data_IF_220482476486
#
_entry.id   IF_220482476486
#
_cell.length_a   1.000
_cell.length_b   1.000
_cell.length_c   1.000
_cell.angle_alpha   90.00
_cell.angle_beta   90.00
_cell.angle_gamma   90.00
#
_symmetry.space_group_name_H-M   'P 1'
#
loop_
_entity.id
_entity.type
_entity.pdbx_description
1 polymer ?
#
# COMPACT_ATOMS: atom_id res chain seq x y z
N UNK A 1 -11.86 -49.25 22.76
CA UNK A 1 -11.74 -48.82 21.42
C UNK A 1 -9.95 -48.06 21.29
N UNK A 2 -9.30 -48.26 20.71
CA UNK A 2 -8.00 -47.59 20.48
C UNK A 2 -8.07 -46.34 19.38
N UNK A 3 -7.28 -45.90 19.05
CA UNK A 3 -7.30 -44.55 18.18
C UNK A 3 -6.06 -45.07 17.08
N UNK A 4 -6.81 -45.51 16.17
CA UNK A 4 -6.02 -46.56 15.02
C UNK A 4 -5.29 -45.68 13.65
N UNK A 5 -6.11 -44.45 13.51
CA UNK A 5 -6.08 -43.38 12.64
C UNK A 5 -5.06 -41.88 13.17
N UNK A 6 -4.45 -41.62 12.24
CA UNK A 6 -4.14 -40.47 12.35
C UNK A 6 -4.54 -39.19 11.94
N UNK A 7 -5.46 -39.37 11.45
CA UNK A 7 -6.64 -38.49 10.61
C UNK A 7 -7.35 -37.44 11.59
N UNK A 8 -6.65 -36.15 11.91
CA UNK A 8 -7.90 -35.44 12.70
C UNK A 8 -8.61 -34.39 12.35
N UNK A 9 -8.47 -34.13 11.01
CA UNK A 9 -9.04 -33.33 10.19
C UNK A 9 -9.72 -33.84 9.26
N UNK A 10 -10.99 -33.35 8.71
CA UNK A 10 -11.86 -33.33 7.53
C UNK A 10 -12.35 -31.93 6.80
N UNK A 11 -12.38 -32.23 5.50
CA UNK A 11 -12.46 -31.33 4.31
C UNK A 11 -11.05 -30.48 4.04
N UNK A 12 -10.70 -29.13 3.64
CA UNK A 12 -12.09 -28.06 3.23
C UNK A 12 -13.63 -29.02 2.46
N UNK A 13 -14.46 -28.83 3.07
CA UNK A 13 -15.60 -29.04 2.56
C UNK A 13 -16.41 -27.79 1.35
N UNK A 14 -16.51 -27.88 0.02
CA UNK A 14 -16.99 -26.55 -0.59
C UNK A 14 -18.77 -26.14 -0.31
N UNK A 15 -19.02 -25.13 -0.03
CA UNK A 15 -20.80 -24.78 0.11
C UNK A 15 -21.21 -25.30 -1.87
N UNK A 16 -22.33 -25.14 -1.25
CA UNK A 16 -23.22 -25.30 -2.41
C UNK A 16 -24.86 -24.70 -2.36
N UNK A 17 -24.62 -23.88 -1.50
CA UNK A 17 -26.40 -23.44 -0.83
C UNK A 17 -27.34 -24.51 -0.44
N UNK A 18 -26.86 -25.97 -0.78
CA UNK A 18 -27.86 -27.15 -0.65
C UNK A 18 -27.17 -28.34 0.38
N UNK A 19 -26.02 -28.79 0.01
CA UNK A 19 -25.53 -29.82 1.04
C UNK A 19 -25.64 -29.38 2.57
N UNK A 20 -25.88 -29.79 3.27
CA UNK A 20 -26.28 -29.78 4.74
C UNK A 20 -25.29 -30.44 5.90
N UNK A 21 -25.01 -31.91 4.87
CA UNK A 21 -24.45 -33.02 5.88
C UNK A 21 -22.86 -33.23 4.89
N UNK A 22 -22.24 -33.49 6.12
CA UNK A 22 -20.46 -33.68 6.18
C UNK A 22 -20.54 -34.67 6.69
N UNK A 23 -19.43 -35.52 5.88
CA UNK A 23 -18.92 -36.75 6.90
C UNK A 23 -17.56 -36.97 7.46
N UNK A 24 -16.78 -37.13 8.17
CA UNK A 24 -15.76 -37.11 8.99
C UNK A 24 -15.22 -38.39 9.58
N UNK A 25 -13.76 -39.00 9.18
CA UNK A 25 -13.19 -40.25 9.13
C UNK A 25 -12.41 -40.71 10.10
N UNK A 26 -12.76 -39.79 11.54
CA UNK A 26 -12.01 -40.02 12.47
C UNK A 26 -12.45 -39.89 14.14
N UNK A 27 -12.19 -41.02 14.66
CA UNK A 27 -12.89 -41.34 16.35
C UNK A 27 -13.09 -39.81 17.17
N UNK A 28 -13.96 -39.39 17.68
CA UNK A 28 -14.52 -39.26 19.18
C UNK A 28 -15.45 -39.62 19.71
N UNK A 29 -15.08 -38.93 21.00
CA UNK A 29 -15.89 -40.01 22.15
C UNK A 29 -17.07 -38.98 22.67
N UNK A 30 -17.03 -37.78 21.94
CA UNK A 30 -18.41 -36.79 22.33
C UNK A 30 -18.45 -35.79 21.13
N UNK A 31 -19.67 -35.23 21.32
CA UNK A 31 -20.13 -34.25 20.10
C UNK A 31 -19.34 -33.11 20.28
N UNK A 32 -18.99 -32.12 21.71
CA UNK A 32 -18.25 -31.64 21.86
C UNK A 32 -16.79 -31.78 21.71
N UNK A 33 -16.62 -32.34 21.28
CA UNK A 33 -15.05 -33.11 20.96
C UNK A 33 -14.59 -32.64 19.18
N UNK A 34 -15.30 -32.03 18.81
CA UNK A 34 -15.64 -31.57 17.91
C UNK A 34 -15.54 -29.64 17.66
N UNK A 35 -14.34 -29.03 16.67
CA UNK A 35 -14.89 -27.97 15.95
C UNK A 35 -14.71 -27.63 14.62
N UNK A 36 -16.09 -26.87 14.54
CA UNK A 36 -16.16 -26.62 13.35
C UNK A 36 -16.30 -25.48 12.87
N UNK A 37 -15.41 -25.21 11.80
CA UNK A 37 -15.19 -23.95 11.43
C UNK A 37 -15.09 -23.93 10.00
N UNK A 38 -15.69 -22.90 9.67
CA UNK A 38 -16.39 -21.84 8.23
C UNK A 38 -15.55 -20.94 7.99
N UNK A 39 -14.97 -21.18 6.89
CA UNK A 39 -14.00 -20.05 6.12
C UNK A 39 -14.90 -19.29 5.15
N UNK A 40 -14.95 -17.71 4.80
CA UNK A 40 -15.19 -16.96 4.16
C UNK A 40 -15.04 -16.83 2.50
N UNK A 41 -15.24 -16.35 1.52
CA UNK A 41 -15.04 -16.09 0.10
C UNK A 41 -13.31 -15.12 0.45
N UNK A 42 -13.21 -14.66 1.52
CA UNK A 42 -11.93 -14.15 1.72
C UNK A 42 -10.94 -14.52 2.62
N UNK A 43 -11.83 -15.84 3.26
CA UNK A 43 -10.64 -16.92 4.13
C UNK A 43 -10.80 -16.32 5.61
N UNK A 44 -11.67 -15.48 5.57
CA UNK A 44 -11.71 -15.35 7.43
C UNK A 44 -12.49 -16.18 7.63
N UNK A 45 -11.86 -16.81 9.04
CA UNK A 45 -12.48 -18.08 9.73
C UNK A 45 -13.12 -17.88 10.96
N UNK A 46 -14.27 -18.75 10.88
CA UNK A 46 -15.21 -18.06 12.01
C UNK A 46 -15.53 -19.54 12.52
N UNK A 47 -15.51 -19.74 14.07
CA UNK A 47 -16.01 -20.59 14.37
C UNK A 47 -17.27 -20.92 14.88
N UNK A 48 -18.07 -21.90 14.64
CA UNK A 48 -19.28 -22.47 14.81
C UNK A 48 -19.60 -22.94 15.81
N UNK A 49 -20.74 -22.75 16.75
CA UNK A 49 -21.22 -23.07 18.03
C UNK A 49 -22.13 -24.01 17.39
N UNK A 50 -21.91 -25.47 18.12
CA UNK A 50 -22.47 -26.64 18.24
C UNK A 50 -24.26 -26.42 18.85
N UNK A 51 -25.12 -27.57 18.42
CA UNK A 51 -26.33 -27.10 18.68
C UNK A 51 -27.21 -25.65 18.09
N UNK A 52 -26.28 -24.98 18.34
CA UNK A 52 -26.87 -23.25 17.04
C UNK A 52 -26.51 -23.70 15.41
N UNK A 53 -25.71 -23.89 15.30
CA UNK A 53 -24.82 -23.62 13.70
C UNK A 53 -24.92 -25.44 13.42
N UNK A 54 -24.38 -26.13 14.04
CA UNK A 54 -24.86 -27.59 13.56
C UNK A 54 -24.86 -28.22 14.68
N UNK A 55 -25.45 -29.77 13.76
CA UNK A 55 -25.63 -31.25 14.60
C UNK A 55 -24.67 -31.85 14.45
N UNK A 56 -24.18 -32.92 15.37
CA UNK A 56 -22.94 -34.27 15.03
C UNK A 56 -24.08 -35.52 15.64
N UNK A 57 -23.78 -36.27 14.44
CA UNK A 57 -24.35 -37.91 14.48
C UNK A 57 -22.91 -38.76 14.62
N UNK A 58 -22.92 -39.45 15.65
CA UNK A 58 -21.53 -40.12 15.71
C UNK A 58 -21.55 -41.61 15.43
N UNK A 59 -20.95 -42.07 14.62
CA UNK A 59 -20.55 -43.30 13.89
C UNK A 59 -19.53 -44.43 14.85
N UNK A 60 -19.71 -45.38 14.73
CA UNK A 60 -18.41 -46.15 15.62
C UNK A 60 -16.69 -45.72 15.12
N UNK A 61 -16.53 -45.52 13.71
CA UNK A 61 -15.63 -45.23 13.11
C UNK A 61 -16.03 -43.85 12.74
N UNK A 62 -15.96 -42.15 13.28
CA UNK A 62 -15.96 -41.01 12.74
C UNK A 62 -17.79 -40.57 12.88
N UNK A 63 -17.73 -39.42 11.86
CA UNK A 63 -19.56 -39.42 12.43
C UNK A 63 -19.64 -38.27 10.88
N UNK A 64 -21.30 -37.92 11.28
CA UNK A 64 -21.56 -36.85 10.40
C UNK A 64 -21.86 -35.57 10.93
N UNK A 65 -21.90 -34.33 10.55
CA UNK A 65 -22.06 -33.43 10.82
C UNK A 65 -23.50 -32.54 10.07
N UNK A 66 -24.39 -32.05 10.96
CA UNK A 66 -25.44 -31.80 9.86
C UNK A 66 -25.54 -29.97 10.58
N UNK A 67 -25.52 -29.04 8.67
CA UNK A 67 -25.51 -28.07 9.68
C UNK A 67 -27.28 -27.54 9.40
N UNK A 68 -27.56 -26.33 10.59
CA UNK A 68 -28.47 -26.15 10.13
C UNK A 68 -29.06 -25.17 9.06
N UNK A 69 -28.03 -24.18 8.43
CA UNK A 69 -27.86 -23.49 7.53
C UNK A 69 -26.69 -24.05 6.84
N UNK A 70 -27.31 -24.38 4.84
CA UNK A 70 -26.50 -24.75 4.29
C UNK A 70 -25.26 -24.17 3.47
N UNK A 71 -24.01 -24.03 3.89
CA UNK A 71 -22.94 -23.34 3.76
C UNK A 71 -23.04 -22.57 1.97
N UNK A 72 -22.68 -21.21 1.85
CA UNK A 72 -23.03 -20.59 0.38
C UNK A 72 -22.16 -20.84 0.00
N UNK A 73 -22.19 -20.87 -1.63
CA UNK A 73 -21.44 -20.79 -2.52
C UNK A 73 -19.96 -19.92 -2.32
N UNK A 74 -19.02 -20.82 -1.90
CA UNK A 74 -17.80 -19.65 -1.49
C UNK A 74 -17.30 -20.16 -0.43
N UNK A 75 -18.33 -20.20 0.40
CA UNK A 75 -17.76 -20.46 1.68
C UNK A 75 -17.11 -22.18 1.31
N UNK A 76 -16.20 -22.62 2.73
CA UNK A 76 -15.88 -23.57 3.04
C UNK A 76 -15.73 -24.11 4.83
N UNK A 77 -15.94 -25.54 4.41
CA UNK A 77 -16.30 -25.96 5.78
C UNK A 77 -15.08 -27.07 6.65
N UNK A 78 -14.44 -26.63 7.79
CA UNK A 78 -13.22 -27.57 8.23
C UNK A 78 -14.09 -28.34 9.34
N UNK A 79 -13.31 -29.18 9.29
CA UNK A 79 -14.09 -30.09 10.79
C UNK A 79 -12.87 -30.59 11.38
N UNK A 80 -12.14 -29.92 12.80
CA UNK A 80 -11.08 -30.63 13.34
C UNK A 80 -11.15 -31.53 14.51
N UNK A 81 -10.70 -32.30 15.17
CA UNK A 81 -10.90 -32.40 16.70
C UNK A 81 -10.58 -31.31 17.00
N UNK A 82 -11.31 -31.38 18.55
CA UNK A 82 -10.84 -30.56 19.55
C UNK A 82 -11.38 -31.16 21.07
N UNK A 83 -10.42 -32.26 21.62
CA UNK A 83 -10.35 -32.19 22.84
C UNK A 83 -10.30 -32.32 24.14
N UNK A 84 -11.30 -31.55 25.28
CA UNK A 84 -10.22 -30.60 26.02
C UNK A 84 -9.11 -31.27 26.77
N UNK A 85 -7.99 -30.30 26.89
CA UNK A 85 -6.73 -30.98 27.61
C UNK A 85 -7.33 -31.56 29.57
N UNK A 86 -7.87 -31.83 29.62
CA UNK A 86 -8.37 -32.39 31.05
C UNK A 86 -8.05 -34.00 31.25
N UNK A 87 -7.63 -34.28 32.13
CA UNK A 87 -7.50 -35.57 32.92
C UNK A 87 -8.55 -35.83 33.61
N UNK A 88 -9.89 -36.73 33.24
CA UNK A 88 -10.75 -36.62 33.81
C UNK A 88 -10.47 -38.40 34.91
N UNK A 89 -9.76 -38.89 34.35
CA UNK A 89 -9.55 -40.15 35.08
C UNK A 89 -8.43 -40.44 36.21
N UNK A 90 -8.91 -40.17 37.69
CA UNK A 90 -8.22 -40.33 38.62
C UNK A 90 -8.46 -42.29 38.94
N UNK A 91 -6.57 -42.35 39.06
CA UNK A 91 -6.77 -44.09 39.46
C UNK A 91 -6.48 -43.80 40.98
N UNK A 92 -7.26 -44.73 41.79
CA UNK A 92 -6.91 -45.24 43.21
C UNK A 92 -5.94 -46.03 43.43
N UNK A 93 -5.30 -46.33 44.55
CA UNK A 93 -4.11 -47.27 45.00
C UNK A 93 -5.12 -48.10 45.25
N UNK A 94 -5.32 -49.69 44.74
CA UNK A 94 -5.62 -50.94 45.56
C UNK A 94 -7.51 -50.85 44.90
N UNK A 95 -7.25 -50.17 43.89
CA UNK A 95 -8.98 -50.07 43.50
C UNK A 95 -9.22 -51.47 42.30
N UNK A 96 -10.23 -51.22 42.10
CA UNK A 96 -10.90 -52.20 40.80
C UNK A 96 -10.77 -51.55 39.81
N UNK A 97 -9.60 -52.15 38.73
CA UNK A 97 -9.39 -52.28 37.56
C UNK A 97 -10.65 -52.14 36.49
N UNK A 98 -10.85 -51.07 35.70
CA UNK A 98 -11.48 -50.69 35.06
C UNK A 98 -11.01 -50.60 33.56
N UNK A 99 -11.20 -51.47 32.66
CA UNK A 99 -9.89 -52.08 31.52
C UNK A 99 -10.33 -50.76 30.54
N UNK A 100 -11.62 -50.50 30.40
CA UNK A 100 -12.12 -49.67 29.12
C UNK A 100 -11.63 -47.94 29.42
N UNK A 101 -11.49 -47.72 30.63
CA UNK A 101 -11.85 -46.25 31.73
C UNK A 101 -10.29 -46.33 31.46
N UNK A 102 -9.26 -47.14 31.54
CA UNK A 102 -7.83 -46.74 31.37
C UNK A 102 -7.63 -46.85 29.66
N UNK A 103 -8.08 -47.38 29.00
CA UNK A 103 -7.63 -47.33 27.50
C UNK A 103 -8.53 -45.85 27.13
N UNK A 104 -9.65 -45.58 27.61
CA UNK A 104 -10.27 -44.62 27.02
C UNK A 104 -9.54 -43.10 27.72
N UNK A 105 -8.51 -43.18 28.47
CA UNK A 105 -7.55 -41.75 29.63
C UNK A 105 -6.88 -42.33 28.22
N UNK A 106 -5.99 -43.12 27.85
CA UNK A 106 -4.56 -43.31 27.04
C UNK A 106 -5.11 -43.04 25.36
N UNK A 107 -6.60 -43.26 24.84
CA UNK A 107 -6.54 -43.13 23.89
C UNK A 107 -6.74 -41.49 23.92
N UNK A 108 -7.68 -40.74 24.70
CA UNK A 108 -7.47 -38.78 24.66
C UNK A 108 -6.21 -38.46 24.90
N UNK A 109 -4.94 -39.08 24.98
CA UNK A 109 -3.59 -38.42 25.55
C UNK A 109 -3.34 -38.56 23.97
N UNK A 110 -3.56 -39.94 23.29
CA UNK A 110 -3.02 -40.10 22.11
C UNK A 110 -3.90 -38.82 21.14
N UNK A 111 -5.11 -38.66 21.31
CA UNK A 111 -5.54 -37.69 20.12
C UNK A 111 -5.39 -36.30 21.13
N UNK A 112 -5.20 -36.02 21.70
CA UNK A 112 -4.17 -34.57 22.22
C UNK A 112 -2.83 -34.42 21.78
N UNK A 113 -2.06 -35.51 21.27
CA UNK A 113 -0.88 -35.27 20.61
C UNK A 113 -1.17 -35.18 19.64
N UNK A 114 -1.93 -35.74 18.91
CA UNK A 114 -1.94 -35.96 17.05
C UNK A 114 -2.95 -34.26 17.08
N UNK A 115 -3.55 -33.70 17.76
CA UNK A 115 -3.78 -32.21 17.77
C UNK A 115 -2.75 -31.36 17.66
N UNK A 116 -2.01 -31.59 18.61
CA UNK A 116 -0.66 -30.83 19.00
C UNK A 116 -0.04 -30.78 17.82
N UNK A 117 0.23 -31.94 17.15
CA UNK A 117 1.14 -32.30 16.19
C UNK A 117 0.58 -31.50 14.89
N UNK A 118 -0.70 -31.17 14.33
CA UNK A 118 -1.25 -30.89 13.40
C UNK A 118 -1.13 -29.72 13.30
N UNK A 119 -1.03 -28.84 14.58
CA UNK A 119 -1.12 -27.28 14.81
C UNK A 119 0.57 -26.63 14.59
N UNK A 120 1.45 -27.88 15.27
CA UNK A 120 2.54 -27.78 14.99
C UNK A 120 3.07 -27.78 13.61
N UNK A 121 2.25 -28.48 13.06
CA UNK A 121 2.94 -28.81 11.38
C UNK A 121 2.24 -27.65 10.35
N UNK A 122 1.15 -26.81 11.12
CA UNK A 122 0.87 -25.39 10.63
C UNK A 122 1.52 -24.65 10.79
N UNK A 123 2.68 -24.45 11.69
CA UNK A 123 3.30 -23.39 12.39
C UNK A 123 4.40 -23.03 11.30
N UNK A 124 5.06 -22.06 11.52
CA UNK A 124 6.19 -21.15 10.87
C UNK A 124 6.83 -21.88 12.09
N UNK A 125 7.78 -22.39 11.86
CA UNK A 125 9.18 -23.18 12.89
C UNK A 125 9.96 -22.43 12.67
N UNK A 126 10.50 -21.48 13.91
CA UNK A 126 11.64 -20.89 14.21
C UNK A 126 13.21 -21.80 14.70
N UNK A 127 14.02 -21.96 14.46
CA UNK A 127 15.35 -22.71 14.99
C UNK A 127 15.12 -22.68 16.37
N UNK A 128 15.49 -23.94 17.11
CA UNK A 128 15.49 -24.34 18.55
C UNK A 128 16.40 -23.20 19.24
N UNK A 129 17.51 -22.47 18.93
CA UNK A 129 18.15 -21.86 19.31
C UNK A 129 17.52 -19.81 19.56
N UNK A 130 16.61 -20.01 18.58
CA UNK A 130 15.78 -18.66 18.65
C UNK A 130 15.02 -18.52 20.06
N UNK A 131 14.86 -17.19 20.54
CA UNK A 131 14.31 -17.24 21.50
C UNK A 131 13.03 -16.67 20.94
N UNK A 132 11.69 -17.74 20.96
CA UNK A 132 10.38 -17.68 20.78
C UNK A 132 9.47 -16.20 20.94
N UNK A 133 9.30 -15.85 19.49
CA UNK A 133 8.77 -15.09 19.26
C UNK A 133 7.56 -14.79 18.34
N UNK A 134 6.20 -14.10 18.32
CA UNK A 134 4.96 -14.02 18.11
C UNK A 134 4.49 -14.96 16.44
N UNK A 135 4.09 -16.08 16.23
CA UNK A 135 4.31 -17.00 15.51
C UNK A 135 3.12 -17.27 14.70
N UNK A 136 2.03 -16.04 14.98
CA UNK A 136 0.54 -16.01 14.53
C UNK A 136 0.67 -15.14 13.74
N UNK A 137 0.22 -15.99 12.22
CA UNK A 137 0.07 -14.60 11.22
C UNK A 137 -1.31 -13.85 10.94
N UNK A 138 -1.04 -12.45 10.37
CA UNK A 138 -2.81 -12.09 10.24
C UNK A 138 -3.31 -12.78 9.15
N UNK A 139 -4.17 -12.70 9.34
CA UNK A 139 -5.64 -12.87 8.32
C UNK A 139 -5.05 -13.02 6.96
N UNK A 140 -6.26 -13.97 6.17
CA UNK A 140 -5.43 -14.52 4.69
C UNK A 140 -5.93 -13.33 3.79
N UNK A 141 -6.66 -12.17 3.96
CA UNK A 141 -6.87 -10.96 3.49
C UNK A 141 -5.67 -9.74 3.63
N UNK A 142 -5.19 -9.70 4.88
CA UNK A 142 -4.11 -8.78 5.45
C UNK A 142 -2.56 -8.92 4.84
N UNK A 143 -2.29 -10.36 4.74
CA UNK A 143 -1.09 -11.00 4.06
C UNK A 143 -1.21 -10.44 2.28
N UNK A 144 -2.23 -10.57 1.52
CA UNK A 144 -2.44 -10.91 0.30
C UNK A 144 -1.47 -10.05 -0.12
N UNK A 145 -0.93 -10.50 -1.36
CA UNK A 145 0.32 -9.33 -1.73
C UNK A 145 1.54 -9.11 -1.30
N UNK A 146 1.91 -9.52 0.13
CA UNK A 146 2.15 -8.55 1.16
C UNK A 146 3.64 -9.92 1.24
N UNK A 147 4.95 -8.95 1.58
CA UNK A 147 6.44 -10.11 1.88
C UNK A 147 5.79 -10.41 3.59
N UNK A 148 6.37 -11.43 3.91
CA UNK A 148 7.18 -12.12 5.32
C UNK A 148 7.97 -11.28 5.74
N UNK A 149 8.14 -10.23 6.62
CA UNK A 149 9.12 -9.38 6.78
C UNK A 149 9.35 -10.26 8.59
N UNK A 150 10.74 -9.93 8.71
CA UNK A 150 10.98 -9.42 10.23
C UNK A 150 10.80 -8.18 11.02
N UNK A 151 10.33 -7.93 12.22
CA UNK A 151 10.98 -6.46 12.75
C UNK A 151 11.72 -6.35 13.54
N UNK A 152 11.83 -5.36 13.91
CA UNK A 152 13.05 -4.57 14.06
C UNK A 152 13.46 -5.83 15.83
N UNK A 153 12.78 -6.14 16.30
CA UNK A 153 12.80 -6.80 16.74
C UNK A 153 13.10 -8.52 16.71
N UNK A 154 12.82 -9.23 15.47
CA UNK A 154 12.90 -10.33 15.06
C UNK A 154 11.43 -10.83 14.97
N UNK A 155 10.41 -10.28 15.37
CA UNK A 155 9.43 -10.95 15.48
C UNK A 155 8.26 -11.16 13.96
N UNK A 156 7.98 -12.03 13.67
CA UNK A 156 7.07 -12.17 12.18
C UNK A 156 6.21 -11.12 11.88
N UNK A 157 6.06 -10.71 11.26
CA UNK A 157 4.98 -9.38 10.76
C UNK A 157 4.63 -9.39 9.51
N UNK A 158 3.91 -8.88 8.76
CA UNK A 158 3.80 -8.73 7.11
C UNK A 158 4.59 -7.42 6.85
N UNK A 159 4.48 -7.42 5.66
CA UNK A 159 4.53 -5.67 5.26
C UNK A 159 3.84 -5.24 4.98
N UNK A 160 3.87 -3.76 4.99
CA UNK A 160 2.89 -2.50 5.10
C UNK A 160 2.54 -2.79 3.99
N UNK A 161 3.53 -2.41 2.63
CA UNK A 161 2.78 -2.20 1.45
C UNK A 161 2.45 -3.83 0.60
N UNK A 162 2.29 -4.13 -0.37
CA UNK A 162 2.23 -4.99 -1.09
C UNK A 162 3.45 -4.90 -1.28
N UNK A 163 4.08 -6.32 -1.57
CA UNK A 163 5.07 -6.73 -2.46
C UNK A 163 4.61 -5.98 -3.72
N UNK A 164 4.65 -5.43 -4.20
CA UNK A 164 5.45 -4.46 -5.82
C UNK A 164 6.54 -4.65 -5.80
N UNK A 165 7.05 -4.87 -7.03
CA UNK A 165 8.55 -5.29 -7.43
C UNK A 165 9.19 -4.33 -7.06
N UNK A 166 10.09 -4.14 -5.85
CA UNK A 166 11.10 -3.39 -5.66
C UNK A 166 11.87 -2.77 -6.89
N UNK A 167 12.06 -3.35 -7.67
CA UNK A 167 12.89 -3.10 -9.04
C UNK A 167 11.67 -1.71 -9.75
N UNK A 168 10.76 -2.54 -10.15
CA UNK A 168 9.73 -1.38 -10.91
C UNK A 168 9.34 -0.07 -9.85
N UNK A 169 9.11 -0.18 -8.48
CA UNK A 169 9.27 1.18 -7.79
C UNK A 169 10.42 2.03 -7.87
N UNK A 170 11.66 1.51 -7.70
CA UNK A 170 12.66 2.47 -7.91
C UNK A 170 12.74 3.00 -9.60
N UNK A 171 12.78 2.02 -10.81
CA UNK A 171 12.64 2.43 -11.91
C UNK A 171 11.73 3.69 -12.14
N UNK A 172 9.92 3.56 -11.35
CA UNK A 172 9.43 4.51 -11.88
C UNK A 172 9.61 5.84 -10.96
N UNK A 173 10.29 5.88 -9.92
CA UNK A 173 11.19 6.85 -9.04
C UNK A 173 11.90 7.91 -9.90
N UNK A 174 12.98 6.91 -10.12
CA UNK A 174 13.98 7.15 -10.94
C UNK A 174 13.78 7.86 -11.89
N UNK A 175 12.68 7.36 -13.25
CA UNK A 175 12.19 8.02 -14.31
C UNK A 175 11.66 9.64 -14.13
N UNK A 176 10.92 9.23 -12.73
CA UNK A 176 10.43 10.56 -12.24
C UNK A 176 11.43 11.86 -11.84
N UNK A 177 12.53 11.36 -11.02
CA UNK A 177 13.71 12.30 -11.23
C UNK A 177 14.31 12.87 -12.51
N UNK A 178 14.60 11.70 -13.08
CA UNK A 178 14.93 12.55 -14.69
C UNK A 178 14.31 13.40 -15.09
N UNK A 179 12.65 12.89 -15.48
CA UNK A 179 11.91 13.71 -15.90
C UNK A 179 11.76 15.30 -15.30
N UNK A 180 11.88 14.88 -14.11
CA UNK A 180 12.33 16.57 -13.21
C UNK A 180 13.86 17.42 -13.34
N UNK A 181 14.23 16.38 -13.90
CA UNK A 181 15.81 16.83 -14.01
C UNK A 181 15.86 17.85 -15.25
N UNK A 182 15.22 17.27 -16.32
CA UNK A 182 15.15 17.46 -17.87
C UNK A 182 14.35 18.40 -17.81
N UNK A 183 12.70 19.05 -17.13
CA UNK A 183 12.23 20.20 -17.20
C UNK A 183 13.17 21.25 -16.47
N UNK A 184 13.91 21.12 -15.49
CA UNK A 184 15.10 21.74 -14.94
C UNK A 184 15.69 22.46 -15.77
N UNK A 185 16.82 21.64 -16.80
CA UNK A 185 18.03 22.02 -18.13
C UNK A 185 16.63 22.84 -18.38
N UNK A 186 15.17 22.75 -18.97
CA UNK A 186 14.90 23.28 -20.19
C UNK A 186 15.05 24.92 -19.73
N UNK A 187 14.22 24.79 -17.92
CA UNK A 187 14.25 26.31 -17.45
C UNK A 187 15.48 26.68 -17.54
N UNK A 188 16.30 26.38 -16.95
CA UNK A 188 17.86 27.31 -17.39
C UNK A 188 18.49 27.37 -18.42
N UNK A 189 17.98 26.43 -19.67
CA UNK A 189 17.96 27.17 -21.23
C UNK A 189 17.83 27.81 -21.91
N UNK A 190 15.93 27.98 -21.43
CA UNK A 190 14.93 29.31 -21.37
C UNK A 190 15.61 30.61 -20.70
N UNK A 191 16.14 30.83 -19.90
CA UNK A 191 16.88 31.60 -18.94
C UNK A 191 18.45 31.74 -19.82
N UNK A 192 19.09 31.38 -20.06
CA UNK A 192 20.09 30.93 -20.78
C UNK A 192 20.32 31.88 -22.05
N UNK A 193 18.60 31.61 -23.23
CA UNK A 193 18.49 32.35 -24.20
C UNK A 193 18.20 33.61 -24.14
N UNK A 194 17.31 34.06 -22.71
CA UNK A 194 17.27 35.31 -22.53
C UNK A 194 17.99 35.88 -22.11
N UNK A 195 19.55 35.20 -21.50
CA UNK A 195 20.87 36.25 -21.26
C UNK A 195 21.24 36.21 -22.43
N UNK A 196 21.29 35.63 -23.91
CA UNK A 196 22.08 35.77 -24.94
C UNK A 196 22.10 37.39 -25.75
N UNK A 197 23.53 37.43 -26.14
CA UNK A 197 22.96 38.94 -26.77
C UNK A 197 21.99 39.25 -27.97
N UNK A 198 21.87 38.00 -28.72
CA UNK A 198 20.97 38.31 -29.96
C UNK A 198 19.23 37.78 -29.05
N UNK A 199 19.20 37.52 -27.98
CA UNK A 199 17.33 36.98 -27.32
C UNK A 199 17.24 37.99 -27.72
N UNK A 200 15.55 37.47 -27.46
CA UNK A 200 14.45 38.45 -27.30
C UNK A 200 14.45 39.21 -26.20
N UNK A 201 14.58 40.61 -26.42
CA UNK A 201 14.69 41.27 -24.82
C UNK A 201 13.19 41.81 -24.63
N UNK A 202 12.73 40.39 -23.09
CA UNK A 202 11.39 41.08 -22.74
C UNK A 202 12.11 41.67 -21.58
N UNK A 203 11.62 42.96 -21.42
CA UNK A 203 11.80 43.95 -20.22
C UNK A 203 10.73 43.46 -19.20
N UNK A 204 11.09 42.83 -17.99
CA UNK A 204 10.40 42.65 -17.06
C UNK A 204 10.19 44.19 -16.01
N UNK A 205 8.69 45.33 -17.29
CA UNK A 205 8.82 46.50 -16.20
C UNK A 205 7.62 46.07 -15.15
N UNK A 206 8.27 45.75 -13.71
CA UNK A 206 7.45 45.92 -12.74
C UNK A 206 6.44 46.88 -11.92
N UNK A 207 6.94 48.04 -13.19
CA UNK A 207 6.58 49.52 -12.39
C UNK A 207 5.48 50.07 -13.31
N UNK A 208 4.32 49.51 -13.67
CA UNK A 208 3.08 49.60 -14.46
C UNK A 208 2.46 48.56 -14.56
N UNK A 209 1.42 48.35 -13.43
CA UNK A 209 0.81 46.99 -13.51
C UNK A 209 0.34 46.63 -14.35
N UNK A 210 0.63 46.00 -15.36
CA UNK A 210 0.33 45.65 -16.93
C UNK A 210 1.01 45.20 -17.94
N UNK A 211 1.28 44.07 -18.14
CA UNK A 211 2.26 43.04 -18.97
C UNK A 211 2.42 43.64 -20.25
N UNK A 212 3.39 44.87 -20.76
CA UNK A 212 3.66 44.55 -21.98
C UNK A 212 4.82 43.96 -22.98
N UNK A 213 4.04 44.08 -24.17
CA UNK A 213 5.34 42.98 -25.28
C UNK A 213 6.06 43.93 -25.88
N UNK A 214 6.92 44.06 -25.52
CA UNK A 214 8.21 45.14 -26.60
C UNK A 214 8.90 44.41 -27.66
N UNK A 215 8.08 44.59 -28.85
CA UNK A 215 8.91 43.92 -30.37
C UNK A 215 10.10 45.09 -30.79
N UNK A 216 11.40 44.11 -30.45
CA UNK A 216 12.17 44.91 -30.91
C UNK A 216 12.67 44.17 -32.20
N UNK A 217 12.24 44.32 -33.23
CA UNK A 217 12.57 44.22 -34.93
C UNK A 217 13.99 43.93 -34.80
N UNK A 218 14.67 42.84 -35.56
CA UNK A 218 15.76 42.33 -35.55
C UNK A 218 16.63 43.55 -35.68
N UNK A 219 17.78 43.24 -34.45
CA UNK A 219 19.04 44.36 -34.04
C UNK A 219 18.71 45.55 -33.40
N UNK A 220 19.02 45.70 -32.28
CA UNK A 220 19.70 47.13 -31.59
C UNK A 220 21.15 47.07 -31.72
N UNK A 221 21.80 48.00 -32.32
CA UNK A 221 22.94 48.02 -32.25
C UNK A 221 23.24 48.99 -30.78
N UNK A 222 25.08 48.67 -30.61
CA UNK A 222 25.06 49.49 -29.15
C UNK A 222 25.53 50.89 -29.09
N UNK A 223 24.09 51.47 -28.83
CA UNK A 223 23.83 53.39 -28.75
C UNK A 223 22.32 52.97 -28.47
N UNK A 224 22.24 53.50 -27.33
CA UNK A 224 20.43 53.23 -26.95
C UNK A 224 19.60 54.03 -27.91
N UNK A 225 18.30 53.18 -27.65
CA UNK A 225 17.44 53.41 -28.48
C UNK A 225 16.65 54.75 -27.91
N UNK A 226 15.82 55.47 -28.75
CA UNK A 226 14.35 56.45 -28.65
C UNK A 226 13.16 55.83 -28.66
N UNK A 227 11.97 55.68 -27.82
CA UNK A 227 11.15 55.35 -27.96
C UNK A 227 10.28 56.23 -28.21
N UNK A 228 9.19 55.78 -29.04
CA UNK A 228 7.99 56.56 -29.59
C UNK A 228 6.85 56.18 -28.90
N UNK A 229 6.07 56.43 -28.11
CA UNK A 229 4.78 55.81 -27.72
C UNK A 229 3.61 56.14 -29.14
N UNK A 230 3.69 55.63 -30.05
CA UNK A 230 2.33 55.16 -30.62
C UNK A 230 1.89 54.06 -31.00
N UNK A 231 0.73 54.58 -30.61
CA UNK A 231 -0.48 53.44 -31.25
C UNK A 231 -0.71 52.19 -30.10
N UNK A 232 -2.05 52.21 -29.78
CA UNK A 232 -2.48 51.07 -29.08
C UNK A 232 -3.61 49.99 -29.69
N UNK A 233 -3.09 48.63 -29.59
CA UNK A 233 -3.54 47.96 -30.35
C UNK A 233 -3.75 46.47 -28.98
N UNK A 234 -5.42 46.47 -29.19
CA UNK A 234 -5.81 45.36 -28.40
C UNK A 234 -5.87 46.03 -26.77
N UNK A 235 -5.48 47.39 -26.35
CA UNK A 235 -5.59 47.69 -24.93
C UNK A 235 -4.23 47.94 -24.53
N UNK A 236 -3.26 47.14 -25.07
CA UNK A 236 -2.04 47.24 -24.92
C UNK A 236 -0.89 48.20 -25.46
N UNK A 237 -0.29 48.87 -24.43
CA UNK A 237 0.73 50.09 -25.61
C UNK A 237 1.86 49.16 -26.26
N UNK A 238 1.88 49.57 -27.11
CA UNK A 238 2.92 49.03 -28.47
C UNK A 238 3.80 50.17 -28.10
N UNK A 239 5.45 49.99 -28.08
CA UNK A 239 6.04 50.91 -28.39
C UNK A 239 6.81 50.81 -29.81
N UNK A 240 6.90 51.73 -30.05
CA UNK A 240 7.42 51.46 -31.74
C UNK A 240 8.84 51.85 -31.69
N UNK A 241 9.97 51.47 -32.02
CA UNK A 241 11.82 52.03 -32.34
C UNK A 241 11.69 53.18 -33.40
N UNK A 242 11.26 54.50 -33.00
CA UNK A 242 12.30 55.41 -34.63
C UNK A 242 13.20 55.58 -34.59
N UNK A 243 13.92 55.58 -36.67
CA UNK A 243 14.85 55.68 -36.73
C UNK A 243 15.76 57.21 -36.36
N UNK A 244 16.86 56.53 -36.40
CA UNK A 244 18.30 57.57 -36.68
C UNK A 244 18.60 58.66 -35.44
N UNK A 245 19.94 58.40 -34.52
CA UNK A 245 20.79 59.27 -33.83
C UNK A 245 22.06 59.40 -34.27
N UNK A 246 23.03 60.51 -34.35
CA UNK A 246 24.52 60.28 -34.70
C UNK A 246 25.35 59.22 -33.18
N UNK A 247 26.67 58.53 -33.85
CA UNK A 247 27.20 58.07 -33.03
C UNK A 247 28.02 58.37 -32.20
N UNK A 248 28.20 59.67 -32.04
CA UNK A 248 29.31 60.66 -31.57
C UNK A 248 29.04 60.54 -29.69
N UNK A 249 27.57 60.74 -29.17
CA UNK A 249 28.07 60.82 -27.73
C UNK A 249 27.27 59.55 -26.61
N UNK A 250 28.27 58.74 -26.45
CA UNK A 250 28.22 57.78 -25.06
C UNK A 250 27.81 58.65 -24.01
N UNK A 251 26.20 59.04 -23.92
CA UNK A 251 25.71 59.70 -22.33
C UNK A 251 24.98 58.78 -21.58
N UNK A 252 24.78 58.50 -20.37
CA UNK A 252 23.92 57.41 -19.21
C UNK A 252 22.40 58.84 -19.36
N UNK A 253 21.56 58.22 -19.40
CA UNK A 253 20.03 58.78 -19.40
C UNK A 253 19.87 58.77 -17.94
N UNK A 254 19.64 60.00 -17.39
CA UNK A 254 19.02 60.07 -16.13
C UNK A 254 17.38 61.22 -16.61
N UNK A 255 16.60 60.63 -15.75
CA UNK A 255 15.27 61.21 -15.69
C UNK A 255 14.73 62.07 -14.97
N UNK A 256 14.65 63.27 -15.10
CA UNK A 256 14.64 64.10 -13.93
C UNK A 256 13.30 65.31 -13.92
N UNK A 257 12.64 65.14 -14.44
CA UNK A 257 10.52 65.61 -14.47
C UNK A 257 10.02 65.53 -15.54
N UNK A 258 8.43 65.46 -15.40
CA UNK A 258 7.47 65.61 -16.12
C UNK A 258 7.18 67.04 -16.66
N UNK A 259 7.61 67.52 -18.24
CA UNK A 259 7.10 68.59 -18.85
C UNK A 259 5.54 68.63 -18.66
N UNK A 260 4.80 67.40 -19.30
CA UNK A 260 3.44 67.67 -19.73
C UNK A 260 3.07 66.02 -19.21
N UNK A 261 2.03 65.35 -19.29
CA UNK A 261 1.09 64.10 -19.03
C UNK A 261 1.50 63.08 -20.34
N UNK A 262 2.35 63.44 -21.42
CA UNK A 262 2.40 62.91 -22.47
C UNK A 262 3.86 63.49 -22.60
N UNK A 263 4.82 64.03 -22.71
CA UNK A 263 5.99 64.37 -23.33
C UNK A 263 7.32 64.55 -22.63
N UNK A 264 8.35 64.00 -22.34
CA UNK A 264 9.35 63.82 -21.80
C UNK A 264 10.49 64.36 -22.22
N UNK A 265 11.02 65.72 -21.85
CA UNK A 265 12.25 66.65 -22.51
C UNK A 265 13.49 65.77 -21.81
N UNK A 266 14.50 64.81 -22.12
CA UNK A 266 15.98 64.85 -21.96
C UNK A 266 16.83 66.00 -22.25
N UNK A 267 17.38 66.40 -21.36
CA UNK A 267 18.82 67.66 -21.44
C UNK A 267 19.73 66.97 -21.47
N UNK A 268 20.68 67.27 -21.95
CA UNK A 268 22.36 67.17 -22.10
C UNK A 268 22.85 67.76 -21.31
N UNK A 269 22.64 67.85 -19.80
CA UNK A 269 23.70 68.24 -18.90
C UNK A 269 25.33 67.57 -18.84
N UNK A 270 25.96 68.90 -19.06
CA UNK A 270 28.11 68.51 -18.70
C UNK A 270 28.25 68.22 -17.57
N UNK A 271 29.52 67.23 -17.46
CA UNK A 271 29.36 66.78 -16.01
C UNK A 271 30.60 67.73 -15.28
N UNK A 272 30.61 68.01 -14.52
CA UNK A 272 32.51 67.98 -14.04
C UNK A 272 32.67 66.84 -13.37
#
# INVERSE_FOLDING_TARGET
MTVSSLKNRAGPYEGDDKTKTFSFLFEVYAPKHLKVIQADPSRRETVLDLDQHYTVSLLATGGKITMVAAPRRGYTITILRNVPALQETDLQNQGAYFPETVERSLDLGVMHAQQQDEAIERCIKLPASSPGQTTILASATERAHKALIWDGKGDITVSKTPYEDHAANAESHANAANAAREAAEEVVEDIRQMMSPNGPWVAFGSWLGVPQIIDCGDRMEPGGASFNLGDRLDGKQVIDCGDRFDPSTQRRIGLESLVDDTTYVLDLGERP
#
